data_IF_712185237013
#
_entry.id   IF_712185237013
#
_cell.length_a   1.000
_cell.length_b   1.000
_cell.length_c   1.000
_cell.angle_alpha   90.00
_cell.angle_beta   90.00
_cell.angle_gamma   90.00
#
_symmetry.space_group_name_H-M   'P 1'
#
loop_
_entity.id
_entity.type
_entity.pdbx_description
1 polymer ?
#
# COMPACT_ATOMS: atom_id res chain seq x y z
N UNK A 1 2.98 10.96 -15.29
CA UNK A 1 2.28 9.84 -14.52
C UNK A 1 1.10 9.72 -14.50
N UNK A 2 0.23 10.93 -14.77
CA UNK A 2 -1.45 11.29 -14.72
C UNK A 2 -1.50 9.84 -15.91
N UNK A 3 -1.03 10.15 -17.48
CA UNK A 3 -1.45 8.94 -18.01
C UNK A 3 -1.00 7.26 -17.99
N UNK A 4 -0.54 7.23 -17.45
CA UNK A 4 -0.41 5.77 -17.16
C UNK A 4 -1.12 5.59 -15.68
N UNK A 5 -1.38 6.17 -15.12
CA UNK A 5 -2.24 6.14 -14.31
C UNK A 5 -3.76 6.11 -14.51
N UNK A 6 -4.18 7.20 -15.45
CA UNK A 6 -5.13 6.90 -16.24
C UNK A 6 -5.14 5.18 -17.28
N UNK A 7 -4.53 5.12 -17.79
CA UNK A 7 -4.32 3.60 -18.35
C UNK A 7 -4.88 2.92 -17.73
N UNK A 8 -4.26 2.62 -16.43
CA UNK A 8 -4.15 1.63 -15.61
C UNK A 8 -5.54 1.27 -15.17
N UNK A 9 -5.92 2.51 -14.77
CA UNK A 9 -7.39 2.51 -14.48
C UNK A 9 -8.84 2.10 -15.34
N UNK A 10 -8.07 2.33 -16.52
CA UNK A 10 -9.10 1.83 -17.68
C UNK A 10 -8.84 0.32 -17.47
N UNK A 11 -7.58 -0.20 -17.28
CA UNK A 11 -7.34 -2.13 -17.28
C UNK A 11 -7.82 -2.23 -16.67
N UNK A 12 -8.11 -2.04 -15.37
CA UNK A 12 -8.43 -2.68 -14.01
C UNK A 12 -9.77 -2.35 -14.33
N UNK A 13 -10.51 -1.53 -14.92
CA UNK A 13 -12.18 -1.16 -14.46
C UNK A 13 -12.36 -2.23 -15.87
N UNK A 14 -11.27 -2.95 -17.13
CA UNK A 14 -12.03 -3.14 -18.44
C UNK A 14 -11.26 -4.88 -17.85
N UNK A 15 -10.64 -5.24 -16.71
CA UNK A 15 -10.48 -6.61 -16.09
C UNK A 15 -9.48 -7.82 -17.37
N UNK A 16 -8.55 -6.36 -17.35
CA UNK A 16 -7.38 -7.04 -18.26
C UNK A 16 -6.62 -6.77 -17.74
N UNK A 17 -5.98 -8.39 -17.12
CA UNK A 17 -4.91 -8.70 -16.00
C UNK A 17 -3.35 -8.43 -16.34
N UNK A 18 -3.04 -8.80 -17.62
CA UNK A 18 -1.89 -9.01 -18.33
C UNK A 18 -1.48 -7.45 -18.53
N UNK A 19 -1.99 -6.48 -19.09
CA UNK A 19 -2.12 -5.44 -19.45
C UNK A 19 -1.81 -4.46 -18.18
N UNK A 20 -2.82 -5.05 -17.02
CA UNK A 20 -2.49 -4.16 -15.76
C UNK A 20 -1.28 -4.37 -15.32
N UNK A 21 -0.67 -5.66 -15.67
CA UNK A 21 0.35 -6.26 -14.52
C UNK A 21 1.86 -5.39 -15.47
N UNK A 22 1.80 -5.61 -17.11
CA UNK A 22 2.71 -4.60 -17.47
C UNK A 22 2.67 -3.37 -17.07
N UNK A 23 1.52 -2.46 -17.49
CA UNK A 23 1.12 -1.32 -16.23
C UNK A 23 2.03 -1.16 -15.15
N UNK A 24 1.74 -1.41 -13.97
CA UNK A 24 2.05 -1.69 -12.99
C UNK A 24 3.56 -1.74 -12.86
N UNK A 25 3.98 -2.90 -13.45
CA UNK A 25 5.78 -3.37 -13.45
C UNK A 25 6.11 -2.24 -14.37
N UNK A 26 5.89 -1.33 -15.26
CA UNK A 26 6.43 -0.15 -15.95
C UNK A 26 6.52 1.28 -14.52
N UNK A 27 5.07 1.41 -14.23
CA UNK A 27 4.89 2.50 -13.33
C UNK A 27 6.19 2.11 -12.28
N UNK A 28 6.27 1.00 -11.43
CA UNK A 28 6.93 0.42 -10.59
C UNK A 28 8.53 0.95 -10.78
N UNK A 29 9.10 0.43 -12.06
CA UNK A 29 10.11 0.75 -12.56
C UNK A 29 10.52 2.20 -12.48
N UNK A 30 9.75 3.12 -13.22
CA UNK A 30 10.10 4.31 -13.54
C UNK A 30 9.67 5.25 -11.91
N UNK A 31 8.87 4.85 -11.74
CA UNK A 31 9.28 5.69 -9.81
C UNK A 31 10.06 5.22 -9.15
N UNK A 32 10.36 3.89 -8.79
CA UNK A 32 12.36 3.23 -8.18
C UNK A 32 12.97 4.33 -8.87
N UNK A 33 13.18 4.19 -10.64
CA UNK A 33 14.10 5.02 -10.77
C UNK A 33 14.61 6.50 -10.71
N UNK A 34 12.67 7.06 -10.17
CA UNK A 34 12.54 8.52 -10.09
C UNK A 34 13.19 8.68 -8.18
N UNK A 35 12.47 7.98 -7.35
CA UNK A 35 13.39 8.02 -6.43
C UNK A 35 14.41 7.74 -5.93
N UNK A 36 15.29 7.36 -6.75
CA UNK A 36 16.77 7.17 -6.56
C UNK A 36 17.64 8.29 -7.26
N UNK A 37 16.92 8.98 -7.78
CA UNK A 37 17.84 10.49 -8.76
C UNK A 37 18.12 11.33 -6.97
N UNK A 38 18.56 12.19 -7.46
CA UNK A 38 19.54 13.26 -6.34
C UNK A 38 19.71 14.72 -6.98
N UNK A 39 18.24 15.57 -6.67
CA UNK A 39 17.15 15.20 -5.90
C UNK A 39 16.07 13.80 -6.29
N UNK A 40 15.46 13.84 -5.62
CA UNK A 40 14.51 12.51 -5.76
C UNK A 40 13.30 13.35 -6.39
N UNK A 41 12.31 12.35 -7.73
CA UNK A 41 11.44 13.16 -8.40
C UNK A 41 10.60 12.55 -7.88
N UNK A 42 9.54 13.12 -7.60
CA UNK A 42 7.86 13.12 -6.93
C UNK A 42 7.10 12.81 -8.29
N UNK A 43 6.47 12.09 -7.83
CA UNK A 43 5.16 11.89 -8.72
C UNK A 43 4.75 12.94 -9.31
N UNK A 44 4.37 13.49 -10.16
CA UNK A 44 3.34 14.12 -9.90
C UNK A 44 2.01 14.14 -11.10
N UNK A 45 1.05 14.77 -10.33
CA UNK A 45 -0.83 14.62 -11.06
C UNK A 45 -0.92 13.16 -10.57
N UNK A 46 -0.64 12.55 -9.53
CA UNK A 46 -1.37 12.11 -8.60
C UNK A 46 -2.19 12.65 -7.34
N UNK A 47 -3.85 12.20 -7.57
CA UNK A 47 -4.56 12.71 -6.55
C UNK A 47 -4.91 11.51 -5.25
N UNK A 48 -5.65 12.11 -4.53
CA UNK A 48 -5.71 11.28 -3.27
C UNK A 48 -6.84 10.26 -3.99
N UNK A 49 -7.72 10.33 -4.81
CA UNK A 49 -8.51 9.61 -5.36
C UNK A 49 -8.32 8.25 -6.06
N UNK A 50 -6.99 8.93 -6.98
CA UNK A 50 -6.23 7.77 -7.84
C UNK A 50 -5.49 6.24 -6.31
N UNK A 51 -5.16 6.91 -5.24
CA UNK A 51 -4.62 6.32 -4.66
C UNK A 51 -5.84 5.24 -3.65
N UNK A 52 -7.10 5.93 -3.35
CA UNK A 52 -8.19 5.56 -2.92
C UNK A 52 -8.67 4.38 -3.90
N UNK A 53 -8.75 4.58 -5.16
CA UNK A 53 -9.27 3.82 -6.16
C UNK A 53 -8.16 2.83 -6.68
N UNK A 54 -6.58 2.42 -6.40
CA UNK A 54 -5.78 1.54 -6.36
C UNK A 54 -6.01 0.68 -5.16
N UNK A 55 -6.53 1.25 -4.24
CA UNK A 55 -6.72 0.39 -2.68
C UNK A 55 -7.82 -0.05 -2.63
N UNK A 56 -9.04 0.06 -3.18
CA UNK A 56 -10.18 -0.16 -3.33
C UNK A 56 -10.25 -1.54 -4.71
N UNK A 57 -9.53 -1.57 -5.43
CA UNK A 57 -8.80 -2.71 -6.42
C UNK A 57 -8.26 -4.05 -5.95
N UNK A 58 -7.48 -4.05 -4.30
CA UNK A 58 -7.18 -5.16 -3.97
C UNK A 58 -8.66 -5.96 -3.81
N UNK A 59 -9.81 -5.46 -3.45
CA UNK A 59 -11.00 -6.23 -3.33
C UNK A 59 -11.85 -6.73 -4.86
N UNK A 60 -11.17 -6.44 -5.85
CA UNK A 60 -11.81 -6.67 -7.26
C UNK A 60 -11.59 -7.67 -7.40
N UNK A 61 -12.17 -8.96 -8.45
CA UNK A 61 -11.98 -9.96 -8.77
C UNK A 61 -10.91 -10.30 -9.45
N UNK A 62 -10.44 -9.47 -10.25
CA UNK A 62 -9.36 -9.31 -11.02
C UNK A 62 -8.04 -9.41 -11.00
N UNK A 63 -7.68 -8.61 -9.08
CA UNK A 63 -6.65 -8.77 -8.40
C UNK A 63 -6.34 -9.52 -7.22
N UNK A 64 -7.68 -10.04 -7.24
CA UNK A 64 -7.93 -11.13 -6.13
C UNK A 64 -7.31 -12.59 -6.89
N UNK A 65 -7.39 -12.35 -8.28
CA UNK A 65 -7.60 -13.81 -8.80
C UNK A 65 -5.66 -13.94 -9.02
N UNK A 66 -4.81 -12.59 -9.26
CA UNK A 66 -3.98 -12.89 -9.52
C UNK A 66 -2.65 -11.74 -8.15
N UNK A 67 -2.32 -13.38 -7.29
CA UNK A 67 -1.08 -12.56 -6.61
C UNK A 67 -0.19 -11.37 -6.85
N UNK A 68 0.22 -11.41 -8.23
CA UNK A 68 1.28 -10.61 -9.02
C UNK A 68 0.55 -9.39 -9.41
N UNK A 69 -0.20 -9.09 -9.58
CA UNK A 69 -1.19 -8.17 -9.66
C UNK A 69 -1.01 -7.55 -8.09
N UNK A 70 -1.64 -7.73 -7.59
CA UNK A 70 -1.90 -7.29 -5.71
C UNK A 70 -0.30 -7.10 -5.29
N UNK A 71 0.74 -7.52 -5.54
CA UNK A 71 2.21 -7.79 -5.35
C UNK A 71 2.41 -6.39 -5.65
N UNK A 72 2.32 -6.19 -7.03
CA UNK A 72 2.76 -5.07 -7.99
C UNK A 72 1.95 -3.95 -7.69
N UNK A 73 0.72 -3.66 -7.50
CA UNK A 73 0.01 -2.84 -7.12
C UNK A 73 0.17 -2.11 -5.45
N UNK A 74 0.63 -3.34 -4.18
CA UNK A 74 0.96 -3.30 -3.58
C UNK A 74 2.66 -2.09 -2.86
N UNK A 75 3.71 -2.64 -4.32
CA UNK A 75 4.44 -1.91 -4.18
C UNK A 75 4.88 -0.47 -4.80
N UNK A 76 3.45 -0.36 -5.75
CA UNK A 76 3.41 1.13 -6.44
C UNK A 76 2.75 1.76 -5.05
N UNK A 77 1.60 1.64 -5.13
CA UNK A 77 0.82 3.01 -4.49
C UNK A 77 2.14 3.39 -3.05
N UNK A 78 2.51 2.69 -2.49
CA UNK A 78 3.90 3.82 -1.80
C UNK A 78 4.40 4.75 -2.39
N UNK A 79 5.13 4.59 -3.27
CA UNK A 79 5.44 5.69 -4.39
C UNK A 79 4.98 6.72 -5.04
N UNK A 80 4.10 6.91 -5.02
CA UNK A 80 2.58 7.38 -4.91
C UNK A 80 1.86 8.43 -4.22
N UNK A 81 2.49 7.91 -3.20
CA UNK A 81 1.89 8.52 -1.49
C UNK A 81 3.66 9.58 -0.91
N UNK A 82 4.18 8.71 -0.74
CA UNK A 82 5.56 8.97 -0.10
C UNK A 82 5.97 10.22 -0.26
N UNK A 83 6.04 10.88 -1.18
CA UNK A 83 6.15 12.99 -1.16
C UNK A 83 4.75 13.57 -0.88
N UNK A 84 4.17 12.96 -0.42
CA UNK A 84 2.54 14.11 0.12
C UNK A 84 1.95 13.51 1.25
N UNK A 85 1.92 14.19 2.26
CA UNK A 85 1.40 13.75 3.67
C UNK A 85 -0.03 13.27 3.74
N UNK A 86 -1.16 13.95 2.67
CA UNK A 86 -2.17 14.12 2.48
C UNK A 86 -2.42 12.67 1.93
N UNK A 87 -1.41 11.92 1.23
CA UNK A 87 -1.46 10.95 0.61
C UNK A 87 -1.07 9.54 1.46
N UNK A 88 -0.45 9.77 1.73
CA UNK A 88 0.32 8.83 3.13
C UNK A 88 -0.81 8.46 4.15
N UNK A 89 -1.86 9.61 4.58
CA UNK A 89 -2.84 9.90 5.27
C UNK A 89 -4.05 8.65 4.60
N UNK A 90 -4.45 8.98 3.57
CA UNK A 90 -5.23 8.21 2.85
C UNK A 90 -4.79 6.65 2.90
N UNK A 91 -3.31 6.27 2.48
CA UNK A 91 -2.96 4.73 2.47
C UNK A 91 -3.11 4.55 3.89
N UNK A 92 -2.59 4.86 4.93
CA UNK A 92 -2.46 4.53 6.45
C UNK A 92 -4.09 4.54 6.71
N UNK A 93 -5.45 5.24 6.63
CA UNK A 93 -6.62 5.22 6.78
C UNK A 93 -7.15 3.74 6.14
N UNK A 94 -6.66 3.72 4.62
CA UNK A 94 -7.83 2.35 4.16
C UNK A 94 -7.26 1.14 5.13
N UNK A 95 -6.06 0.93 5.83
CA UNK A 95 -5.79 -0.33 6.57
C UNK A 95 -6.67 -0.09 7.91
N UNK A 96 -6.10 1.20 8.51
CA UNK A 96 -6.70 1.33 9.86
C UNK A 96 -7.92 0.27 11.10
N UNK A 97 -8.53 -0.40 9.67
CA UNK A 97 -9.64 -1.21 10.70
C UNK A 97 -8.44 -2.23 10.56
N UNK A 98 -7.78 -3.13 10.26
CA UNK A 98 -7.26 -4.35 9.83
C UNK A 98 -5.88 -3.93 11.20
N UNK A 99 -5.54 -2.81 10.72
CA UNK A 99 -4.53 -2.36 11.81
C UNK A 99 -5.10 -2.61 13.67
N UNK A 100 -6.17 -2.76 13.94
CA UNK A 100 -6.85 -2.82 15.36
C UNK A 100 -6.84 -4.62 15.67
N UNK A 101 -5.74 -4.92 16.10
CA UNK A 101 -5.63 -6.12 16.57
C UNK A 101 -6.19 -6.71 17.14
N UNK A 102 -6.67 -6.19 18.55
CA UNK A 102 -7.79 -6.80 19.21
C UNK A 102 -9.09 -6.77 18.60
N UNK A 103 -9.82 -5.86 17.68
CA UNK A 103 -10.73 -6.22 17.18
C UNK A 103 -10.63 -6.91 15.95
N UNK A 104 -9.14 -7.35 15.06
CA UNK A 104 -9.38 -7.98 14.38
C UNK A 104 -9.10 -9.87 15.04
N UNK A 105 -8.93 -10.26 15.94
CA UNK A 105 -8.57 -11.50 16.45
C UNK A 105 -9.74 -12.00 16.87
N UNK A 106 -10.96 -10.89 17.49
CA UNK A 106 -12.00 -11.18 17.74
C UNK A 106 -13.09 -11.73 16.55
N UNK A 107 -13.05 -10.76 15.97
CA UNK A 107 -14.33 -10.80 14.41
C UNK A 107 -13.37 -10.60 12.88
N UNK A 108 -12.33 -10.59 12.90
CA UNK A 108 -11.99 -10.53 11.20
C UNK A 108 -12.83 -11.30 9.99
N UNK A 109 -12.52 -11.28 9.02
CA UNK A 109 -12.96 -11.70 8.07
C UNK A 109 -12.04 -12.36 7.16
N UNK A 110 -12.51 -13.20 5.99
CA UNK A 110 -11.28 -13.35 5.21
C UNK A 110 -11.23 -12.56 4.05
N UNK A 111 -11.74 -11.18 3.69
CA UNK A 111 -11.33 -9.99 3.72
C UNK A 111 -10.66 -9.26 4.06
N UNK A 112 -10.52 -9.34 5.49
CA UNK A 112 -9.89 -8.49 6.09
C UNK A 112 -7.99 -9.09 6.47
N UNK A 113 -8.10 -10.53 6.52
CA UNK A 113 -6.73 -11.02 6.09
C UNK A 113 -6.09 -10.92 4.84
N UNK A 114 -7.06 -10.58 3.76
CA UNK A 114 -6.31 -10.16 2.27
C UNK A 114 -5.98 -8.59 2.65
N UNK A 115 -6.59 -7.55 3.16
CA UNK A 115 -6.29 -6.51 3.55
C UNK A 115 -5.09 -6.15 4.80
N UNK A 116 -4.81 -7.11 5.55
CA UNK A 116 -3.62 -7.49 6.36
C UNK A 116 -2.74 -7.81 5.61
N UNK A 117 -3.04 -8.61 4.71
CA UNK A 117 -1.34 -9.57 4.10
C UNK A 117 -1.31 -7.84 3.28
N UNK A 118 -1.95 -7.52 2.65
CA UNK A 118 -1.75 -6.17 1.53
C UNK A 118 -0.82 -5.08 2.64
N UNK A 119 -0.99 -4.79 3.55
CA UNK A 119 -1.00 -4.19 4.54
C UNK A 119 1.10 -4.48 4.64
N UNK A 120 1.13 -5.72 4.87
CA UNK A 120 2.79 -6.47 5.07
C UNK A 120 3.20 -6.44 4.02
N UNK A 121 2.72 -6.73 2.78
CA UNK A 121 3.20 -6.74 1.35
C UNK A 121 3.82 -5.44 1.46
N UNK A 122 2.81 -4.29 1.52
CA UNK A 122 3.00 -2.61 1.18
C UNK A 122 4.59 -2.77 2.32
N UNK A 123 4.42 -2.77 3.25
CA UNK A 123 5.15 -2.08 4.78
C UNK A 123 6.71 -3.38 4.56
N UNK A 124 6.72 -4.40 4.12
CA UNK A 124 7.70 -5.18 3.90
C UNK A 124 8.54 -4.08 1.94
N UNK A 125 7.32 -3.47 1.19
CA UNK A 125 8.25 -2.53 -0.07
C UNK A 125 8.46 -1.53 0.32
N UNK A 126 8.73 -1.06 1.82
CA UNK A 126 9.32 0.61 1.68
C UNK A 126 10.62 0.79 2.13
N UNK A 127 10.96 1.52 0.74
CA UNK A 127 12.22 1.84 1.06
C UNK A 127 13.13 2.49 2.01
N UNK A 128 14.52 1.79 2.13
CA UNK A 128 15.44 2.41 3.03
C UNK A 128 15.82 3.76 2.29
N UNK A 129 15.13 5.13 2.08
CA UNK A 129 15.85 6.21 2.14
C UNK A 129 14.46 7.22 2.77
N UNK A 130 14.65 8.19 2.80
CA UNK A 130 14.01 9.52 3.07
C UNK A 130 12.27 9.08 2.82
N UNK A 131 12.42 8.80 1.49
CA UNK A 131 10.65 9.24 1.68
C UNK A 131 9.81 7.45 2.29
N UNK A 132 10.71 6.85 2.49
CA UNK A 132 10.36 5.17 3.36
C UNK A 132 11.08 5.57 4.88
N UNK A 133 11.39 6.50 5.16
CA UNK A 133 11.64 6.90 6.77
C UNK A 133 10.48 8.08 7.16
N UNK A 134 10.04 8.45 6.12
CA UNK A 134 8.77 9.68 6.40
C UNK A 134 7.21 9.12 6.18
N UNK A 135 7.24 7.58 5.55
CA UNK A 135 6.09 6.84 5.42
C UNK A 135 6.10 6.28 7.02
N UNK A 136 7.52 5.28 7.78
CA UNK A 136 7.79 4.96 8.81
C UNK A 136 7.22 5.68 9.97
N UNK A 137 8.13 7.01 9.60
CA UNK A 137 7.41 8.04 11.14
C UNK A 137 6.32 8.59 11.06
N UNK A 138 5.69 8.51 9.82
CA UNK A 138 3.87 8.43 10.12
C UNK A 138 3.60 7.14 10.47
N UNK A 139 3.54 6.49 10.21
CA UNK A 139 2.76 4.81 11.12
C UNK A 139 3.24 5.00 12.74
N UNK A 140 4.65 5.14 13.23
CA UNK A 140 4.57 5.66 14.52
C UNK A 140 4.22 6.78 14.75
N UNK A 141 3.86 7.67 14.28
CA UNK A 141 3.11 9.15 15.06
C UNK A 141 1.79 9.05 14.97
N UNK A 142 1.25 7.60 14.02
CA UNK A 142 -0.26 7.25 14.34
C UNK A 142 -0.59 6.32 15.35
N UNK A 143 0.32 5.88 15.81
CA UNK A 143 0.33 4.97 17.00
C UNK A 143 -0.08 3.69 16.80
N UNK A 144 0.37 3.54 15.52
CA UNK A 144 0.44 1.96 14.56
C UNK A 144 1.18 0.83 15.58
N UNK A 145 2.52 1.43 15.36
CA UNK A 145 3.48 0.45 16.02
C UNK A 145 3.07 0.64 17.51
N UNK A 146 2.83 1.63 18.63
CA UNK A 146 2.01 1.21 19.88
C UNK A 146 1.31 0.59 20.12
N UNK A 147 0.96 0.31 18.85
CA UNK A 147 -0.41 -0.62 19.24
C UNK A 147 -0.31 -1.70 18.92
N UNK A 148 0.34 -2.14 18.16
CA UNK A 148 1.23 -3.27 18.05
C UNK A 148 1.88 -4.10 18.79
N UNK A 149 2.58 -3.13 19.66
CA UNK A 149 3.22 -3.41 20.97
C UNK A 149 2.45 -3.51 22.16
N UNK A 150 1.50 -3.28 22.36
CA UNK A 150 1.03 -3.15 23.46
C UNK A 150 0.25 -4.52 23.27
N UNK A 151 -0.77 -4.86 21.79
CA UNK A 151 -1.30 -5.83 21.69
C UNK A 151 0.19 -7.23 22.04
N UNK A 152 0.83 -7.13 21.25
CA UNK A 152 1.87 -8.51 21.65
C UNK A 152 2.05 -8.52 23.18
N UNK A 153 2.75 -7.65 24.24
CA UNK A 153 2.54 -7.66 25.74
C UNK A 153 1.44 -8.48 25.96
N UNK A 154 0.46 -8.07 25.76
CA UNK A 154 -0.79 -8.80 26.27
C UNK A 154 -1.23 -10.19 25.69
N UNK A 155 -1.12 -10.18 24.40
CA UNK A 155 -1.63 -11.77 23.89
C UNK A 155 -0.38 -12.82 23.36
N UNK A 156 0.89 -12.26 23.55
CA UNK A 156 2.03 -13.20 22.62
C UNK A 156 2.80 -14.05 23.82
N UNK A 157 2.53 -15.56 23.22
CA UNK A 157 3.07 -16.27 24.36
C UNK A 157 4.05 -16.35 24.77
N UNK A 158 4.11 -16.42 26.00
CA UNK A 158 5.25 -16.18 27.04
C UNK A 158 6.74 -17.13 26.14
N UNK A 159 7.85 -16.40 26.35
CA UNK A 159 8.92 -16.99 25.68
C UNK A 159 9.38 -18.04 25.90
N UNK A 160 9.81 -19.29 25.26
CA UNK A 160 10.06 -20.86 25.22
C UNK A 160 11.61 -20.85 26.07
#
# INVERSE_FOLDING_TARGET
>A
MACLLGALRLTLEAEEPLLAEQLLSTLEAVLAEGAARTPPIAPSGVTQGDVTFLLAQVASPVVKSSPRLLQLLMRVVPFLTLTDEAKMEVLIGHFKRQLNFSRFDLEHTADDDVQLECFCNLSAGIERNDNGNRLKQLLVSRGIVQSAIRYLLVYAPPAK
#
